data_IF_284462846321
#
_entry.id   IF_284462846321
#
_cell.length_a   1.000
_cell.length_b   1.000
_cell.length_c   1.000
_cell.angle_alpha   90.00
_cell.angle_beta   90.00
_cell.angle_gamma   90.00
#
_symmetry.space_group_name_H-M   'P 1'
#
loop_
_entity.id
_entity.type
_entity.pdbx_description
1 polymer ?
#
# COMPACT_ATOMS: atom_id res chain seq x y z
N UNK A 1 -10.71 -28.44 13.03
CA UNK A 1 -11.03 -26.85 12.97
C UNK A 1 -10.04 -25.97 12.32
N UNK A 2 -10.54 -25.33 11.36
CA UNK A 2 -8.47 -24.51 11.32
C UNK A 2 -8.33 -23.68 12.26
N UNK A 3 -6.98 -23.42 12.51
CA UNK A 3 -7.01 -22.46 13.75
C UNK A 3 -7.12 -21.31 13.34
N UNK A 4 -7.72 -20.63 14.24
CA UNK A 4 -8.58 -19.23 14.33
C UNK A 4 -8.26 -18.09 14.06
N UNK A 5 -6.84 -18.34 13.20
CA UNK A 5 -6.12 -16.92 13.27
C UNK A 5 -5.82 -16.99 11.75
N UNK A 6 -7.22 -17.34 11.24
CA UNK A 6 -6.89 -17.32 9.24
C UNK A 6 -8.11 -16.01 9.28
N UNK A 7 -7.96 -15.03 9.01
CA UNK A 7 -8.60 -13.73 8.57
C UNK A 7 -9.79 -14.53 7.29
N UNK A 8 -10.45 -13.94 7.26
CA UNK A 8 -12.04 -13.70 6.26
C UNK A 8 -10.80 -12.74 4.94
N UNK A 9 -10.61 -13.34 3.98
CA UNK A 9 -10.87 -12.55 2.79
C UNK A 9 -11.39 -11.21 2.85
N UNK A 10 -10.43 -10.12 2.87
CA UNK A 10 -11.04 -8.51 2.34
C UNK A 10 -10.77 -9.09 1.04
N UNK A 11 -11.68 -8.67 0.02
CA UNK A 11 -11.68 -8.10 -1.31
C UNK A 11 -11.27 -7.17 -1.22
N UNK A 12 -10.24 -7.14 -1.95
CA UNK A 12 -9.86 -5.43 -2.24
C UNK A 12 -10.87 -4.99 -2.87
N UNK A 13 -11.57 -3.87 -3.28
CA UNK A 13 -12.38 -2.78 -3.27
C UNK A 13 -11.49 -1.86 -4.20
N UNK A 14 -11.16 -2.02 -5.50
CA UNK A 14 -10.75 -1.32 -6.66
C UNK A 14 -11.11 0.35 -6.18
N UNK A 15 -10.65 1.21 -5.51
CA UNK A 15 -11.28 2.59 -5.29
C UNK A 15 -11.98 3.00 -6.35
N UNK A 16 -13.12 3.80 -6.10
CA UNK A 16 -13.88 4.04 -6.84
C UNK A 16 -13.67 5.13 -8.12
N UNK A 17 -13.79 4.24 -9.42
CA UNK A 17 -13.57 4.79 -10.73
C UNK A 17 -13.06 6.06 -11.02
N UNK A 18 -11.01 6.02 -11.07
CA UNK A 18 -10.38 6.86 -11.84
C UNK A 18 -11.38 7.61 -12.89
N UNK A 19 -10.35 8.93 -13.14
CA UNK A 19 -10.90 9.49 -14.52
C UNK A 19 -11.34 8.64 -15.66
N UNK A 20 -12.54 8.48 -15.94
CA UNK A 20 -12.77 8.23 -17.45
C UNK A 20 -11.71 8.16 -18.73
N UNK A 21 -11.80 6.56 -18.60
CA UNK A 21 -10.61 6.59 -20.02
C UNK A 21 -10.46 7.34 -21.16
N UNK A 22 -11.16 7.94 -21.85
CA UNK A 22 -11.23 8.33 -22.71
C UNK A 22 -11.02 10.25 -22.48
N UNK A 23 -11.26 10.53 -21.28
CA UNK A 23 -11.17 11.45 -20.70
C UNK A 23 -9.30 12.13 -20.34
N UNK A 24 -8.90 10.64 -19.81
CA UNK A 24 -7.59 10.65 -19.28
C UNK A 24 -6.28 10.41 -20.76
N UNK A 25 -7.22 9.46 -21.74
CA UNK A 25 -6.61 9.42 -22.81
C UNK A 25 -6.30 11.39 -24.12
N UNK A 26 -7.45 12.25 -23.86
CA UNK A 26 -7.62 13.07 -24.66
C UNK A 26 -7.08 14.32 -23.93
N UNK A 27 -6.88 13.99 -22.68
CA UNK A 27 -6.06 15.01 -21.34
C UNK A 27 -4.17 15.28 -21.79
N UNK A 28 -4.24 13.46 -22.22
CA UNK A 28 -2.82 13.07 -22.29
C UNK A 28 -2.12 13.08 -23.83
N UNK A 29 -3.43 13.47 -24.92
CA UNK A 29 -3.08 13.88 -26.34
C UNK A 29 -3.10 15.56 -26.40
N UNK A 30 -3.49 16.47 -26.20
CA UNK A 30 -3.89 17.67 -25.82
C UNK A 30 -3.55 18.50 -24.63
N UNK A 31 -1.99 17.78 -23.71
CA UNK A 31 -1.66 18.30 -23.04
C UNK A 31 -0.79 19.90 -22.83
N UNK A 32 -0.36 19.73 -24.43
CA UNK A 32 0.76 20.52 -25.16
C UNK A 32 -0.30 22.10 -25.55
N UNK A 33 -1.57 21.87 -25.56
CA UNK A 33 -2.53 22.85 -26.61
C UNK A 33 -3.25 23.29 -25.10
N UNK A 34 -3.52 22.99 -24.35
CA UNK A 34 -4.86 22.78 -23.30
C UNK A 34 -4.50 24.74 -22.96
N UNK A 35 -5.89 25.21 -22.84
CA UNK A 35 -5.61 26.77 -22.15
C UNK A 35 -5.47 26.59 -20.83
N UNK A 36 -5.08 28.05 -20.15
CA UNK A 36 -5.40 28.15 -18.70
C UNK A 36 -6.61 28.07 -18.14
N UNK A 37 -7.26 28.08 -18.91
CA UNK A 37 -9.02 28.05 -18.33
C UNK A 37 -9.50 26.45 -18.58
N UNK A 38 -9.30 25.38 -19.67
CA UNK A 38 -9.68 24.18 -19.44
C UNK A 38 -8.59 23.28 -18.54
N UNK A 39 -7.17 23.97 -18.28
CA UNK A 39 -6.35 23.33 -17.13
C UNK A 39 -6.83 23.13 -15.79
N UNK A 40 -7.51 24.67 -15.35
CA UNK A 40 -8.59 24.69 -13.74
C UNK A 40 -9.66 23.92 -13.88
N UNK A 41 -10.30 23.58 -14.84
CA UNK A 41 -11.34 22.79 -15.08
C UNK A 41 -11.22 21.36 -14.73
N UNK A 42 -10.30 21.15 -14.95
CA UNK A 42 -9.77 20.00 -15.35
C UNK A 42 -9.13 19.48 -13.78
N UNK A 43 -8.18 20.24 -13.32
CA UNK A 43 -7.74 20.35 -11.81
C UNK A 43 -8.69 20.51 -10.98
N UNK A 44 -9.95 21.22 -11.29
CA UNK A 44 -11.14 21.19 -9.75
C UNK A 44 -11.79 19.94 -10.26
N UNK A 45 -11.97 18.95 -11.77
CA UNK A 45 -12.67 17.97 -11.12
C UNK A 45 -11.62 16.73 -10.36
N UNK A 46 -10.25 16.63 -10.56
CA UNK A 46 -9.61 15.96 -9.73
C UNK A 46 -9.09 16.35 -8.39
N UNK A 47 -9.88 17.40 -7.80
CA UNK A 47 -9.51 17.82 -6.55
C UNK A 47 -8.11 18.63 -6.48
N UNK A 48 -7.74 18.93 -7.47
CA UNK A 48 -6.32 19.82 -7.03
C UNK A 48 -6.58 21.21 -7.32
N UNK A 49 -5.33 22.45 -6.65
CA UNK A 49 -5.59 23.73 -7.01
C UNK A 49 -5.50 24.42 -8.44
N UNK A 50 -6.50 24.56 -8.60
CA UNK A 50 -6.55 25.97 -10.08
C UNK A 50 -5.56 26.58 -9.68
N UNK A 51 -4.85 27.06 -8.72
CA UNK A 51 -4.04 28.50 -8.21
C UNK A 51 -2.70 28.48 -9.64
N UNK A 52 -2.65 29.80 -9.69
CA UNK A 52 -1.26 29.98 -10.52
C UNK A 52 -1.15 30.35 -12.19
N UNK A 53 -0.39 30.53 -12.36
CA UNK A 53 0.57 30.83 -13.86
C UNK A 53 -0.31 29.23 -14.43
N UNK A 54 0.06 29.47 -16.06
CA UNK A 54 -0.58 28.86 -17.08
C UNK A 54 0.54 27.59 -17.02
N UNK A 55 1.63 27.67 -16.75
CA UNK A 55 3.06 26.78 -16.11
C UNK A 55 3.03 26.01 -15.15
N UNK A 56 2.27 26.91 -14.46
CA UNK A 56 2.34 25.92 -12.87
C UNK A 56 1.18 24.78 -13.13
N UNK A 57 -0.23 25.00 -13.90
CA UNK A 57 -1.30 24.69 -14.14
C UNK A 57 -0.47 22.97 -14.51
N UNK A 58 -0.07 23.51 -15.93
CA UNK A 58 0.35 22.71 -16.66
C UNK A 58 1.10 21.51 -16.13
N UNK A 59 2.34 22.38 -15.06
CA UNK A 59 3.20 20.97 -14.34
C UNK A 59 2.31 19.96 -13.46
N UNK A 60 1.22 20.84 -12.60
CA UNK A 60 0.62 20.36 -11.91
C UNK A 60 -0.53 18.82 -12.36
N UNK A 61 -0.88 19.82 -13.72
CA UNK A 61 -1.57 18.40 -14.25
C UNK A 61 -0.82 17.89 -15.31
N UNK A 62 0.16 18.09 -15.66
CA UNK A 62 1.16 16.76 -16.21
C UNK A 62 1.55 15.56 -15.40
N UNK A 63 1.88 16.14 -14.32
CA UNK A 63 2.13 15.43 -12.84
C UNK A 63 1.07 14.10 -12.32
N UNK A 64 -0.24 14.93 -12.30
CA UNK A 64 -1.35 13.93 -11.74
C UNK A 64 -1.91 13.17 -13.33
N UNK A 65 -2.40 13.59 -14.57
CA UNK A 65 -2.63 12.99 -15.49
C UNK A 65 -1.46 12.16 -16.13
N UNK A 66 -0.27 11.99 -15.82
CA UNK A 66 0.93 10.98 -16.17
C UNK A 66 0.39 9.80 -15.42
N UNK A 67 0.65 10.02 -14.03
CA UNK A 67 0.61 9.02 -13.02
C UNK A 67 -0.60 8.37 -13.10
N UNK A 68 -1.69 8.43 -13.49
CA UNK A 68 -3.48 8.27 -14.07
C UNK A 68 -3.32 7.36 -15.41
N UNK A 69 -2.56 8.05 -16.30
CA UNK A 69 -2.55 7.51 -17.41
C UNK A 69 -1.13 6.34 -17.84
N UNK A 70 0.00 6.72 -16.88
CA UNK A 70 0.79 4.91 -16.54
C UNK A 70 -0.53 4.15 -16.06
N UNK A 71 -0.93 4.60 -14.91
CA UNK A 71 -1.68 3.54 -14.62
C UNK A 71 -3.00 2.80 -15.26
N UNK A 72 -3.50 3.71 -16.06
CA UNK A 72 -4.31 2.83 -17.47
C UNK A 72 -3.95 2.36 -18.15
N UNK A 73 -2.62 2.62 -18.70
CA UNK A 73 -2.09 1.81 -19.87
C UNK A 73 -1.78 -0.05 -18.96
N UNK A 74 -1.23 0.37 -18.01
CA UNK A 74 -0.84 -0.81 -17.34
C UNK A 74 -1.91 -1.29 -17.43
N UNK A 75 -2.90 -1.26 -16.87
CA UNK A 75 -4.00 -1.83 -16.67
C UNK A 75 -5.43 -2.66 -17.65
N UNK A 76 -5.15 -2.01 -18.95
CA UNK A 76 -5.80 -2.55 -20.10
C UNK A 76 -4.99 -2.40 -21.87
N UNK A 77 -3.73 -2.66 -21.35
CA UNK A 77 -2.61 -2.84 -22.52
C UNK A 77 -2.27 -4.16 -22.62
N UNK A 78 -2.38 -5.01 -22.61
CA UNK A 78 -1.95 -6.81 -22.52
C UNK A 78 -0.76 -7.13 -22.78
N UNK A 79 -0.26 -6.48 -24.00
CA UNK A 79 1.05 -6.22 -24.82
C UNK A 79 2.56 -4.95 -24.16
N UNK A 80 1.69 -4.25 -23.10
CA UNK A 80 2.70 -3.17 -22.78
C UNK A 80 3.28 -3.88 -21.50
N UNK A 81 3.91 -4.37 -21.50
CA UNK A 81 5.26 -4.68 -20.51
C UNK A 81 5.56 -2.88 -20.59
N UNK A 82 5.96 -2.11 -19.67
CA UNK A 82 6.45 -0.54 -20.67
C UNK A 82 7.35 -0.59 -20.87
N UNK A 83 7.30 0.20 -21.68
CA UNK A 83 8.56 0.34 -22.44
C UNK A 83 9.18 1.14 -22.08
N UNK A 84 8.41 2.07 -20.99
CA UNK A 84 9.17 3.27 -20.12
C UNK A 84 8.93 2.30 -18.80
N UNK A 85 10.26 1.59 -18.12
CA UNK A 85 10.31 0.00 -17.26
C UNK A 85 9.45 0.52 -15.87
N UNK A 86 8.07 -0.09 -15.50
CA UNK A 86 8.73 -0.25 -14.17
C UNK A 86 9.89 -0.44 -13.52
N UNK A 87 11.08 0.26 -13.36
CA UNK A 87 12.39 -0.21 -12.36
C UNK A 87 12.31 -1.03 -12.09
N UNK A 88 11.29 -1.05 -11.29
CA UNK A 88 11.07 -2.36 -9.94
C UNK A 88 11.02 -3.48 -10.25
N UNK A 89 10.11 -3.77 -11.57
CA UNK A 89 10.62 -5.16 -12.34
C UNK A 89 11.46 -5.64 -12.55
N UNK A 90 12.69 -4.98 -13.11
CA UNK A 90 13.77 -4.96 -13.25
C UNK A 90 14.41 -5.60 -11.83
N UNK A 91 14.30 -5.64 -11.09
CA UNK A 91 15.09 -5.94 -9.74
C UNK A 91 13.78 -6.88 -8.99
N UNK A 92 12.69 -6.80 -9.14
CA UNK A 92 11.59 -7.32 -7.86
C UNK A 92 10.66 -8.09 -9.23
N UNK A 93 10.25 -9.27 -8.56
CA UNK A 93 8.57 -9.89 -8.91
C UNK A 93 7.70 -9.87 -8.13
N UNK A 94 7.97 -9.60 -6.89
CA UNK A 94 6.75 -9.13 -5.61
C UNK A 94 7.78 -8.55 -4.76
N UNK A 95 6.67 -7.68 -3.95
CA UNK A 95 6.70 -6.83 -3.12
C UNK A 95 6.18 -7.21 -2.08
N UNK A 96 6.60 -7.06 -0.53
CA UNK A 96 5.94 -7.46 0.52
C UNK A 96 5.88 -6.01 1.46
N UNK A 97 4.92 -5.67 1.39
CA UNK A 97 4.54 -4.35 1.67
C UNK A 97 4.17 -4.62 3.86
N UNK A 98 4.56 -4.18 4.79
CA UNK A 98 4.52 -4.25 5.73
C UNK A 98 4.21 -2.87 6.36
N UNK A 99 3.43 -3.21 8.04
CA UNK A 99 3.00 -2.03 8.48
C UNK A 99 2.90 -2.26 10.19
N UNK A 100 4.05 -2.06 10.83
CA UNK A 100 3.73 -2.77 12.09
C UNK A 100 2.71 -1.71 13.10
N UNK A 101 1.84 -1.88 13.81
CA UNK A 101 1.42 -1.30 15.02
C UNK A 101 2.00 -1.97 16.60
N UNK A 102 2.50 -1.03 17.27
CA UNK A 102 3.23 -1.40 18.65
C UNK A 102 3.11 -0.84 19.77
N UNK A 103 2.76 -1.63 20.62
CA UNK A 103 2.39 -0.49 21.96
C UNK A 103 3.05 0.57 21.98
N UNK A 104 2.74 1.78 22.76
CA UNK A 104 2.30 3.08 22.98
C UNK A 104 1.83 3.71 23.88
N UNK A 105 2.68 4.67 24.67
CA UNK A 105 1.98 5.84 25.49
C UNK A 105 2.60 7.08 24.88
N UNK A 106 1.66 8.14 25.44
CA UNK A 106 1.16 9.71 25.16
C UNK A 106 2.65 10.04 25.38
N UNK A 107 3.85 10.39 26.46
CA UNK A 107 4.22 11.10 27.12
C UNK A 107 5.95 10.63 27.12
N UNK A 108 5.95 9.51 26.80
CA UNK A 108 7.19 8.53 26.93
C UNK A 108 8.17 8.78 25.78
N UNK A 109 9.13 9.48 25.14
CA UNK A 109 9.85 9.35 24.09
C UNK A 109 10.83 7.87 23.84
N UNK A 110 10.97 7.70 25.20
CA UNK A 110 11.82 6.02 24.91
C UNK A 110 11.44 5.52 25.53
N UNK A 111 10.62 4.97 25.51
CA UNK A 111 9.33 4.02 25.04
C UNK A 111 9.48 2.49 24.66
N UNK A 112 9.94 1.70 25.27
CA UNK A 112 10.45 0.06 24.77
C UNK A 112 9.00 -0.44 23.96
N UNK A 113 8.99 -0.13 22.93
CA UNK A 113 7.93 -0.61 21.99
C UNK A 113 7.99 -1.70 21.51
N UNK A 114 6.99 -2.55 21.57
CA UNK A 114 6.50 -3.97 21.11
C UNK A 114 5.47 -3.90 20.07
N UNK A 115 5.66 -4.69 18.69
CA UNK A 115 4.81 -4.91 18.21
C UNK A 115 3.49 -6.09 18.48
N UNK A 116 2.82 -4.99 18.20
CA UNK A 116 0.74 -6.05 18.76
C UNK A 116 0.37 -5.66 17.27
N UNK A 117 1.06 -5.52 15.90
CA UNK A 117 0.16 -5.87 14.70
C UNK A 117 1.16 -6.47 13.91
N UNK A 118 1.48 -7.65 13.18
CA UNK A 118 2.02 -7.84 12.01
C UNK A 118 1.36 -8.10 10.78
N UNK A 119 0.69 -7.00 10.24
CA UNK A 119 0.62 -6.92 8.32
C UNK A 119 1.18 -6.90 7.75
N UNK A 120 1.27 -8.12 6.31
CA UNK A 120 1.89 -8.10 5.35
C UNK A 120 0.94 -8.09 3.80
N UNK A 121 1.28 -7.31 2.89
CA UNK A 121 0.68 -7.96 1.31
C UNK A 121 1.62 -7.93 0.78
N UNK A 122 1.42 -9.19 0.11
CA UNK A 122 2.27 -9.36 -1.17
C UNK A 122 1.54 -8.80 -2.27
N UNK A 123 2.52 -7.92 -2.92
CA UNK A 123 2.21 -7.41 -4.42
C UNK A 123 2.72 -7.67 -5.74
N UNK A 124 2.36 -8.57 -6.33
CA UNK A 124 2.56 -8.71 -7.58
C UNK A 124 3.35 -7.77 -8.62
N UNK A 125 4.85 -7.28 -8.78
CA UNK A 125 4.95 -5.95 -9.35
C UNK A 125 4.89 -6.32 -11.00
N UNK A 126 4.61 -7.01 -11.63
CA UNK A 126 4.50 -7.23 -13.22
C UNK A 126 2.75 -7.03 -13.34
N UNK A 127 1.61 -7.82 -12.56
CA UNK A 127 0.67 -7.67 -12.50
C UNK A 127 -0.44 -6.19 -11.58
N UNK A 128 1.18 -5.38 -10.93
CA UNK A 128 0.59 -4.91 -10.33
C UNK A 128 -0.87 -4.85 -9.27
N UNK A 129 -1.02 -6.21 -8.53
CA UNK A 129 -2.25 -6.74 -8.14
C UNK A 129 -1.47 -7.23 -6.40
N UNK A 130 -2.53 -7.24 -5.75
CA UNK A 130 -2.69 -7.85 -4.07
C UNK A 130 -2.66 -8.93 -4.97
N UNK A 131 -1.88 -10.30 -4.46
CA UNK A 131 -1.69 -11.35 -4.52
C UNK A 131 -2.61 -12.06 -3.34
N UNK A 132 -1.68 -11.81 -2.12
CA UNK A 132 -2.48 -12.57 -0.66
C UNK A 132 -2.09 -11.19 0.25
N UNK A 133 -2.59 -11.80 1.50
CA UNK A 133 -2.31 -11.10 2.65
C UNK A 133 -1.99 -11.76 3.88
N UNK A 134 -1.13 -11.36 4.53
CA UNK A 134 -0.64 -11.94 6.25
C UNK A 134 -1.25 -11.24 7.08
N UNK A 135 -1.52 -11.22 8.02
CA UNK A 135 -2.05 -10.61 9.44
C UNK A 135 -2.09 -11.63 10.76
N UNK A 136 -1.30 -10.91 11.70
CA UNK A 136 -1.62 -11.63 12.88
C UNK A 136 -1.27 -10.63 14.26
N UNK A 137 -2.21 -10.40 15.31
CA UNK A 137 -1.99 -9.96 16.23
C UNK A 137 -0.98 -10.75 16.91
N UNK A 138 -0.21 -9.95 17.63
CA UNK A 138 1.24 -10.46 18.56
C UNK A 138 0.77 -9.74 19.92
N UNK A 139 1.52 -10.45 21.05
CA UNK A 139 1.06 -10.96 22.75
C UNK A 139 2.66 -10.20 22.54
N UNK A 140 2.79 -9.14 23.32
CA UNK A 140 3.83 -7.91 23.92
C UNK A 140 3.98 -8.74 25.42
N UNK A 141 5.50 -8.97 25.73
CA UNK A 141 6.15 -9.71 26.81
C UNK A 141 6.30 -8.44 27.76
N UNK A 142 7.07 -7.57 27.57
CA UNK A 142 7.77 -6.52 28.50
C UNK A 142 6.86 -5.76 29.14
N UNK A 143 5.93 -5.14 28.54
CA UNK A 143 4.17 -4.48 28.51
C UNK A 143 3.02 -4.60 28.32
N UNK A 144 2.99 -5.94 28.71
CA UNK A 144 1.56 -7.00 28.32
C UNK A 144 0.90 -6.03 28.04
N UNK A 145 0.38 -5.07 29.58
CA UNK A 145 -0.87 -4.08 29.35
C UNK A 145 -0.85 -2.63 28.24
N UNK A 146 -1.99 -2.64 27.95
CA UNK A 146 -2.01 -1.56 26.32
C UNK A 146 -2.44 -0.41 27.32
N UNK A 147 -1.71 0.57 27.02
CA UNK A 147 -1.94 1.99 27.62
C UNK A 147 -3.51 2.23 26.48
N UNK A 148 -4.42 3.04 27.19
CA UNK A 148 -5.93 3.42 27.05
C UNK A 148 -5.19 4.08 26.00
N UNK A 149 -4.26 5.04 25.29
CA UNK A 149 -3.83 5.99 24.63
C UNK A 149 -3.44 5.12 23.18
N UNK A 150 -3.13 3.70 23.56
CA UNK A 150 -2.90 3.00 22.23
C UNK A 150 -3.75 2.13 22.31
N UNK A 151 -4.42 1.63 22.64
CA UNK A 151 -6.10 1.06 22.35
C UNK A 151 -6.74 1.91 21.30
N UNK A 152 -6.64 3.59 22.04
CA UNK A 152 -7.94 4.59 21.57
C UNK A 152 -7.13 4.61 19.83
N UNK A 153 -5.62 5.08 19.56
CA UNK A 153 -5.00 5.13 18.40
C UNK A 153 -4.86 3.56 17.40
N UNK A 154 -5.17 2.35 18.24
CA UNK A 154 -4.55 1.31 17.11
C UNK A 154 -6.16 0.81 16.73
N UNK A 155 -7.04 1.13 17.75
CA UNK A 155 -8.25 0.11 18.08
C UNK A 155 -8.21 -1.38 18.33
N UNK A 156 -6.69 -1.80 18.64
CA UNK A 156 -6.38 -3.24 19.29
C UNK A 156 -7.06 -3.24 20.87
N UNK A 157 -7.85 -4.41 21.51
CA UNK A 157 -8.34 -4.09 22.77
C UNK A 157 -7.02 -5.23 23.15
N UNK A 158 -7.45 -5.24 24.65
CA UNK A 158 -6.51 -5.95 25.40
C UNK A 158 -6.74 -7.08 24.99
N UNK A 159 -7.70 -7.85 25.12
CA UNK A 159 -8.31 -9.39 24.72
C UNK A 159 -7.59 -10.22 23.68
N UNK A 160 -7.53 -9.11 22.83
CA UNK A 160 -6.88 -9.43 21.45
C UNK A 160 -5.76 -9.74 21.22
N UNK A 161 -4.69 -8.67 22.44
CA UNK A 161 -3.52 -9.11 22.31
C UNK A 161 -3.14 -10.25 23.08
N UNK A 162 -4.05 -10.31 24.38
CA UNK A 162 -3.81 -11.41 25.21
C UNK A 162 -3.72 -12.69 24.66
N UNK A 163 -4.73 -13.29 23.64
CA UNK A 163 -5.21 -14.40 22.98
C UNK A 163 -4.40 -14.51 21.62
N UNK A 164 -3.19 -13.14 21.57
CA UNK A 164 -2.51 -13.54 20.38
C UNK A 164 -1.07 -14.55 20.61
N UNK A 165 -0.20 -15.10 19.86
CA UNK A 165 0.91 -15.74 19.60
C UNK A 165 1.93 -14.82 20.21
N UNK A 166 2.99 -14.55 21.06
CA UNK A 166 3.92 -13.96 21.03
C UNK A 166 5.03 -14.16 19.48
N UNK A 167 5.91 -13.33 20.01
CA UNK A 167 6.82 -12.20 18.24
C UNK A 167 7.30 -13.67 17.75
N UNK A 168 8.06 -14.85 18.71
CA UNK A 168 8.47 -15.77 17.35
C UNK A 168 7.74 -16.35 17.12
N UNK A 169 6.26 -16.87 17.33
CA UNK A 169 5.36 -17.29 16.94
C UNK A 169 4.41 -16.80 16.00
N UNK A 170 4.44 -15.73 15.93
CA UNK A 170 3.98 -14.62 14.74
C UNK A 170 5.16 -14.74 13.50
N UNK A 171 6.26 -14.31 13.95
CA UNK A 171 7.31 -14.51 12.82
C UNK A 171 7.16 -15.83 12.31
N UNK A 172 7.20 -16.72 12.93
CA UNK A 172 7.36 -18.38 11.99
C UNK A 172 6.36 -18.28 11.36
N UNK A 173 5.52 -17.87 11.70
CA UNK A 173 3.61 -17.73 11.04
C UNK A 173 4.04 -17.14 9.57
N UNK A 174 4.43 -16.00 9.25
CA UNK A 174 5.18 -14.85 8.90
C UNK A 174 5.84 -15.66 7.38
N UNK A 175 7.28 -16.08 8.06
CA UNK A 175 7.95 -16.98 7.32
C UNK A 175 7.75 -18.00 6.47
N UNK A 176 6.38 -18.91 7.27
CA UNK A 176 6.13 -19.73 6.74
C UNK A 176 4.77 -19.59 5.49
N UNK A 177 4.22 -18.48 5.93
CA UNK A 177 3.86 -17.72 4.54
C UNK A 177 4.06 -17.21 3.63
N UNK A 178 5.71 -16.70 3.42
CA UNK A 178 6.55 -16.29 2.89
C UNK A 178 7.18 -17.55 1.53
N UNK A 179 7.22 -18.66 2.86
CA UNK A 179 7.51 -19.35 1.60
C UNK A 179 6.76 -20.22 1.11
N UNK A 180 5.14 -20.45 1.43
CA UNK A 180 4.36 -20.71 0.47
C UNK A 180 3.85 -20.15 -0.69
N UNK A 181 4.47 -18.78 -0.92
CA UNK A 181 4.73 -18.11 -1.89
C UNK A 181 6.07 -17.90 -2.80
N UNK A 182 6.89 -19.17 -2.05
CA UNK A 182 8.09 -19.01 -2.63
C UNK A 182 9.47 -18.20 -2.73
N UNK A 183 8.84 -17.18 -1.59
CA UNK A 183 9.79 -15.97 -0.96
C UNK A 183 11.20 -16.51 -0.20
N UNK A 184 12.13 -16.23 -0.63
CA UNK A 184 13.11 -16.58 0.28
C UNK A 184 14.64 -16.78 -0.77
N UNK A 185 15.55 -17.16 0.34
CA UNK A 185 16.95 -17.03 -0.95
C UNK A 185 17.08 -17.56 -2.24
N UNK A 186 16.13 -18.63 -2.95
CA UNK A 186 16.36 -19.15 -4.03
C UNK A 186 15.04 -19.49 -4.94
N UNK A 187 14.08 -18.36 -4.36
CA UNK A 187 12.60 -18.27 -4.82
C UNK A 187 12.48 -16.77 -5.78
N UNK A 188 11.59 -15.95 -5.88
CA UNK A 188 11.23 -14.94 -6.62
C UNK A 188 12.05 -13.94 -5.96
N UNK A 189 12.36 -12.95 -6.71
CA UNK A 189 13.29 -11.53 -5.96
C UNK A 189 11.49 -10.74 -5.74
N UNK A 190 12.65 -10.11 -4.55
CA UNK A 190 11.52 -9.89 -3.90
C UNK A 190 12.13 -8.54 -2.66
N UNK A 191 11.53 -7.22 -2.37
CA UNK A 191 11.70 -6.35 -1.63
C UNK A 191 10.77 -6.43 -0.35
N UNK A 192 11.12 -6.00 0.74
CA UNK A 192 10.32 -5.59 1.66
C UNK A 192 10.05 -3.88 1.45
N UNK A 193 8.49 -3.73 1.55
CA UNK A 193 8.42 -1.83 1.69
C UNK A 193 7.79 -1.26 2.90
N UNK A 194 7.90 0.17 3.74
CA UNK A 194 7.19 0.29 4.46
C UNK A 194 7.00 1.59 3.89
N UNK A 195 5.93 1.96 5.07
CA UNK A 195 5.53 3.78 5.00
C UNK A 195 6.98 4.45 6.17
N UNK A 196 7.26 5.42 5.83
CA UNK A 196 8.58 5.63 6.71
C UNK A 196 8.65 7.35 7.40
#
# INVERSE_FOLDING_TARGET
MPPENILKHVDYEEPPKGIEPHTLTDVMRRLHSLTAAEMRTLLKQVHQSGQGTKKQLRTRLRRYYRKEFSMYRMLHDVDCVPRFGNKTARYFDYLVAIDFECTCVEVIYDYPHEIIEFPAVLIDVGQMRIVDTFRTFVRPEKNPILDPFCIQLTGISQETVDSAPVFKDAYRLFRDWMTQHNLGDSGYRYAFVTDG
#
